data_IF_477852722492
#
_entry.id   IF_477852722492
#
_cell.length_a   1.000
_cell.length_b   1.000
_cell.length_c   1.000
_cell.angle_alpha   90.00
_cell.angle_beta   90.00
_cell.angle_gamma   90.00
#
_symmetry.space_group_name_H-M   'P 1'
#
loop_
_entity.id
_entity.type
_entity.pdbx_description
1 polymer ?
#
# COMPACT_ATOMS: atom_id res chain seq x y z
N UNK A 1 -29.96 22.54 7.12
CA UNK A 1 -29.71 21.45 6.38
C UNK A 1 -29.03 20.62 6.98
N UNK A 2 -29.39 19.62 7.70
CA UNK A 2 -28.41 18.37 8.15
C UNK A 2 -27.65 17.78 6.84
N UNK A 3 -26.00 18.19 6.69
CA UNK A 3 -25.27 17.40 6.07
C UNK A 3 -25.65 15.76 6.70
N UNK A 4 -26.07 15.26 5.67
CA UNK A 4 -26.33 13.56 6.08
C UNK A 4 -25.12 13.59 5.97
N UNK A 5 -23.89 13.50 7.05
CA UNK A 5 -23.52 12.38 7.84
C UNK A 5 -24.05 10.95 7.75
N UNK A 6 -23.99 10.06 6.97
CA UNK A 6 -24.54 8.71 7.06
C UNK A 6 -24.80 8.21 8.58
N UNK A 7 -25.27 8.79 9.18
CA UNK A 7 -25.32 8.20 10.85
C UNK A 7 -25.66 6.66 10.75
N UNK A 8 -26.03 6.12 9.95
CA UNK A 8 -26.93 4.94 9.43
C UNK A 8 -26.65 4.26 8.34
N UNK A 9 -26.12 3.40 8.59
CA UNK A 9 -25.88 2.29 7.20
C UNK A 9 -26.94 1.08 7.13
N UNK A 10 -27.76 1.43 8.25
CA UNK A 10 -28.43 0.43 8.55
C UNK A 10 -28.83 -0.93 7.18
N UNK A 11 -28.72 -0.25 5.81
CA UNK A 11 -29.88 -0.96 4.80
C UNK A 11 -28.48 -1.93 3.75
N UNK A 12 -27.21 -1.65 3.85
CA UNK A 12 -26.07 -2.03 3.63
C UNK A 12 -25.03 -3.47 4.18
N UNK A 13 -25.82 -4.23 3.72
CA UNK A 13 -24.77 -5.63 4.03
C UNK A 13 -23.69 -5.41 3.24
N UNK A 14 -22.46 -5.86 3.27
CA UNK A 14 -21.28 -6.13 2.45
C UNK A 14 -21.26 -7.78 1.80
N UNK A 15 -21.19 -7.99 0.90
CA UNK A 15 -21.23 -9.19 0.44
C UNK A 15 -19.99 -9.90 0.78
N UNK A 16 -20.44 -11.35 1.74
CA UNK A 16 -19.47 -12.15 1.96
C UNK A 16 -18.13 -12.33 1.35
N UNK A 17 -17.96 -12.66 0.12
CA UNK A 17 -16.90 -12.69 -0.61
C UNK A 17 -16.41 -11.31 -0.75
N UNK A 18 -16.59 -10.58 -0.67
CA UNK A 18 -16.02 -8.74 -0.55
C UNK A 18 -15.70 -8.83 0.48
N UNK A 19 -16.13 -9.27 1.78
CA UNK A 19 -15.38 -9.00 3.35
C UNK A 19 -14.44 -9.84 3.26
N UNK A 20 -14.26 -11.14 2.66
CA UNK A 20 -13.45 -11.80 3.01
C UNK A 20 -11.97 -11.34 1.88
N UNK A 21 -12.00 -11.10 0.64
CA UNK A 21 -10.97 -10.18 0.16
C UNK A 21 -10.83 -9.50 0.60
N UNK A 22 -11.33 -8.50 1.28
CA UNK A 22 -10.79 -7.12 1.91
C UNK A 22 -9.89 -7.44 3.55
N UNK A 23 -10.46 -8.50 4.19
CA UNK A 23 -10.32 -9.31 4.79
C UNK A 23 -9.01 -9.30 4.85
N UNK A 24 -8.62 -10.50 3.95
CA UNK A 24 -7.36 -11.37 3.49
C UNK A 24 -6.29 -10.37 2.88
N UNK A 25 -6.41 -8.93 2.27
CA UNK A 25 -5.79 -8.24 2.16
C UNK A 25 -5.30 -7.51 3.40
N UNK A 26 -6.00 -7.27 4.25
CA UNK A 26 -5.43 -6.18 5.71
C UNK A 26 -4.32 -7.31 5.88
N UNK A 27 -4.73 -8.77 6.13
CA UNK A 27 -4.01 -9.89 7.01
C UNK A 27 -3.03 -9.84 6.37
N UNK A 28 -2.59 -10.19 5.32
CA UNK A 28 -1.50 -10.03 4.47
C UNK A 28 -0.33 -8.92 4.56
N UNK A 29 -1.33 -7.74 4.85
CA UNK A 29 -0.57 -6.82 5.33
C UNK A 29 0.07 -7.16 7.23
N UNK A 30 -0.58 -7.30 7.67
CA UNK A 30 -0.30 -7.51 9.23
C UNK A 30 0.96 -8.45 9.03
N UNK A 31 0.13 -9.56 8.60
CA UNK A 31 1.80 -10.82 8.13
C UNK A 31 2.83 -10.18 7.67
N UNK A 32 2.92 -9.24 6.78
CA UNK A 32 4.47 -8.38 6.34
C UNK A 32 4.69 -7.77 7.61
N UNK A 33 4.02 -6.61 8.12
CA UNK A 33 4.34 -6.16 9.20
C UNK A 33 4.85 -6.55 10.88
N UNK A 34 4.35 -8.16 11.08
CA UNK A 34 4.67 -9.06 12.03
C UNK A 34 6.24 -9.12 11.42
N UNK A 35 6.34 -9.87 10.32
CA UNK A 35 7.85 -10.50 10.06
C UNK A 35 9.03 -9.06 9.88
N UNK A 36 8.28 -7.96 9.42
CA UNK A 36 9.40 -6.32 9.46
C UNK A 36 9.81 -6.10 10.55
N UNK A 37 8.50 -6.53 11.63
CA UNK A 37 8.97 -5.48 13.07
C UNK A 37 9.89 -6.76 14.09
N UNK A 38 10.26 -8.04 13.38
CA UNK A 38 11.09 -8.75 14.32
C UNK A 38 12.65 -8.62 13.58
N UNK A 39 12.68 -8.07 12.49
CA UNK A 39 13.74 -7.39 12.51
C UNK A 39 14.11 -5.80 13.08
N UNK A 40 12.89 -5.29 13.24
CA UNK A 40 12.54 -3.29 14.20
C UNK A 40 13.68 -4.07 15.51
N UNK A 41 13.68 -5.26 16.24
CA UNK A 41 13.86 -5.56 17.71
C UNK A 41 15.84 -5.87 17.05
N UNK A 42 16.50 -6.38 16.11
CA UNK A 42 17.73 -6.64 15.80
C UNK A 42 17.96 -5.13 15.28
N UNK A 43 17.28 -5.01 14.88
CA UNK A 43 17.61 -2.63 14.46
C UNK A 43 18.12 -2.31 15.69
N UNK A 44 16.93 -2.44 16.87
CA UNK A 44 17.11 -1.42 18.11
C UNK A 44 18.28 -2.13 18.98
N UNK A 45 18.12 -3.55 19.14
CA UNK A 45 19.77 -3.59 19.69
C UNK A 45 20.92 -3.26 19.27
N UNK A 46 21.27 -3.25 17.86
CA UNK A 46 22.61 -3.24 17.41
C UNK A 46 22.59 -1.31 17.64
N UNK A 47 21.70 -0.76 17.88
CA UNK A 47 21.96 0.52 17.97
C UNK A 47 21.96 1.29 19.24
N UNK A 48 22.13 -0.08 20.35
CA UNK A 48 22.23 0.14 21.91
C UNK A 48 23.68 -0.68 21.87
N UNK A 49 24.43 -1.50 20.73
CA UNK A 49 25.78 -1.92 20.69
C UNK A 49 25.38 -3.30 20.84
N UNK A 50 24.38 -3.94 20.85
CA UNK A 50 24.23 -5.28 21.38
C UNK A 50 23.72 -6.01 20.04
N UNK A 51 24.40 -6.97 19.70
CA UNK A 51 24.18 -8.10 18.22
C UNK A 51 23.63 -8.98 18.60
N UNK A 52 22.17 -9.28 17.87
CA UNK A 52 21.49 -10.42 17.98
C UNK A 52 21.12 -11.26 16.47
N UNK A 53 21.88 -10.32 15.29
CA UNK A 53 21.31 -10.60 14.29
C UNK A 53 22.28 -12.51 13.68
N UNK A 54 23.15 -12.55 14.53
CA UNK A 54 23.51 -14.24 14.36
C UNK A 54 22.55 -15.11 14.79
N UNK A 55 21.56 -15.12 15.56
CA UNK A 55 20.75 -15.76 16.02
C UNK A 55 19.08 -15.74 15.09
N UNK A 56 19.30 -14.68 13.93
CA UNK A 56 17.98 -14.78 13.50
C UNK A 56 18.09 -15.43 12.11
N UNK A 57 17.40 -16.62 11.97
CA UNK A 57 16.74 -17.59 10.43
C UNK A 57 17.17 -17.12 9.27
N UNK A 58 17.52 -17.35 8.63
CA UNK A 58 17.95 -17.02 6.76
C UNK A 58 18.43 -15.58 6.55
N UNK A 59 18.92 -14.86 8.03
CA UNK A 59 19.34 -13.09 7.72
C UNK A 59 21.06 -13.73 7.97
N UNK A 60 21.45 -12.85 6.61
CA UNK A 60 23.04 -13.28 6.07
C UNK A 60 23.67 -11.43 7.05
N UNK A 61 22.84 -10.70 6.97
CA UNK A 61 23.66 -9.16 7.07
C UNK A 61 22.55 -8.24 7.64
N UNK A 62 23.36 -7.25 8.51
CA UNK A 62 22.52 -6.27 8.85
C UNK A 62 21.57 -5.88 7.98
N UNK A 63 22.06 -5.22 6.65
CA UNK A 63 21.47 -5.19 5.25
C UNK A 63 20.56 -5.18 5.03
N UNK A 64 20.40 -6.83 4.78
CA UNK A 64 19.54 -8.25 4.27
C UNK A 64 17.54 -7.69 5.30
N UNK A 65 18.62 -7.48 6.40
CA UNK A 65 17.29 -7.21 7.63
C UNK A 65 16.71 -6.01 7.70
N UNK A 66 17.35 -4.82 7.52
CA UNK A 66 17.01 -3.35 7.09
C UNK A 66 16.09 -3.36 5.79
N UNK A 67 16.48 -3.96 4.91
CA UNK A 67 15.97 -3.90 3.85
C UNK A 67 14.27 -4.60 3.93
N UNK A 68 14.45 -5.69 4.39
CA UNK A 68 13.65 -6.64 4.60
C UNK A 68 12.31 -5.94 5.60
N UNK A 69 12.79 -5.26 6.67
CA UNK A 69 12.26 -4.14 7.37
C UNK A 69 11.12 -3.05 7.19
N UNK A 70 12.37 -2.01 6.46
CA UNK A 70 11.65 -1.18 5.36
C UNK A 70 10.55 -1.51 4.42
N UNK A 71 10.84 -2.74 3.41
CA UNK A 71 10.13 -2.92 2.45
C UNK A 71 8.42 -3.71 3.22
N UNK A 72 9.14 -4.32 4.38
CA UNK A 72 7.95 -5.02 4.96
C UNK A 72 7.06 -4.29 5.27
N UNK A 73 7.20 -3.25 6.45
CA UNK A 73 6.73 -2.26 7.39
C UNK A 73 6.16 -1.09 6.66
N UNK A 74 6.80 -0.27 5.61
CA UNK A 74 6.56 1.05 5.49
C UNK A 74 5.86 0.53 3.92
N UNK A 75 6.21 0.05 3.29
CA UNK A 75 5.69 -0.62 1.85
C UNK A 75 4.48 -1.46 1.91
N UNK A 76 4.76 -2.76 2.05
CA UNK A 76 3.87 -3.82 1.73
C UNK A 76 2.80 -4.04 2.58
N UNK A 77 2.77 -3.78 3.95
CA UNK A 77 1.98 -3.47 5.34
C UNK A 77 0.94 -1.88 5.26
N UNK A 78 1.57 -1.47 4.95
CA UNK A 78 0.58 0.18 4.69
C UNK A 78 -0.26 -0.24 3.79
N UNK A 79 0.14 -0.20 2.24
CA UNK A 79 -0.24 -0.44 0.85
C UNK A 79 -1.69 -1.85 0.95
N UNK A 80 -1.59 -2.63 1.88
CA UNK A 80 -2.23 -3.61 1.68
C UNK A 80 -3.47 -3.43 3.14
N UNK A 81 -2.92 -2.36 3.64
CA UNK A 81 -3.81 -1.78 5.12
C UNK A 81 -4.80 -0.73 4.26
N UNK A 82 -4.27 -0.20 3.40
CA UNK A 82 -4.92 1.14 2.52
C UNK A 82 -5.71 0.49 1.55
N UNK A 83 -5.37 -0.61 0.85
CA UNK A 83 -5.99 -1.22 -0.10
C UNK A 83 -7.58 -1.83 0.21
N UNK A 84 -7.61 -2.28 1.19
CA UNK A 84 -8.70 -3.30 2.18
C UNK A 84 -9.77 -2.27 2.86
N UNK A 85 -8.87 -1.07 4.04
CA UNK A 85 -9.49 -0.37 4.70
C UNK A 85 -10.27 0.08 3.81
N UNK A 86 -9.39 1.13 2.80
CA UNK A 86 -9.91 2.07 2.33
C UNK A 86 -11.68 1.41 1.19
N UNK A 87 -10.99 0.56 0.62
CA UNK A 87 -12.38 -0.31 -0.10
C UNK A 87 -13.46 -0.58 0.66
N UNK A 88 -12.90 -1.08 2.15
CA UNK A 88 -14.28 -1.36 2.95
C UNK A 88 -14.77 -0.22 3.00
N UNK A 89 -13.96 1.38 3.35
CA UNK A 89 -14.62 2.20 4.23
C UNK A 89 -15.63 2.73 2.86
N UNK A 90 -15.16 3.26 1.42
CA UNK A 90 -16.19 3.46 -0.11
C UNK A 90 -17.22 2.60 0.06
N UNK A 91 -16.92 1.39 0.03
CA UNK A 91 -18.75 0.62 -0.06
C UNK A 91 -19.35 1.08 1.26
N UNK A 92 -18.93 1.03 2.22
CA UNK A 92 -19.90 1.26 3.81
C UNK A 92 -20.50 2.70 3.50
N UNK A 93 -19.57 3.77 3.17
CA UNK A 93 -19.92 5.44 2.77
C UNK A 93 -20.86 5.26 1.77
N UNK A 94 -20.91 4.43 0.19
CA UNK A 94 -21.59 4.58 -0.42
C UNK A 94 -22.91 3.72 -0.09
N UNK A 95 -22.54 2.73 0.67
CA UNK A 95 -23.78 2.12 0.71
C UNK A 95 -23.95 0.73 -0.73
N UNK A 96 -22.94 0.60 -1.06
CA UNK A 96 -23.25 -0.13 -2.45
C UNK A 96 -21.80 -0.88 -1.93
N UNK A 97 -21.94 -2.35 -2.79
CA UNK A 97 -20.66 -3.17 -3.17
C UNK A 97 -19.77 -2.43 -4.52
N UNK A 98 -18.53 -2.24 -4.23
CA UNK A 98 -17.42 -2.25 -5.24
C UNK A 98 -17.62 -3.47 -6.48
N UNK A 99 -16.63 -3.29 -7.59
CA UNK A 99 -16.36 -4.48 -8.42
C UNK A 99 -15.46 -5.41 -7.96
N UNK A 100 -16.26 -6.35 -6.75
CA UNK A 100 -15.45 -7.76 -6.90
C UNK A 100 -14.22 -8.30 -7.44
N UNK A 101 -14.06 -8.20 -9.04
CA UNK A 101 -13.53 -8.61 -9.74
C UNK A 101 -11.92 -7.79 -9.82
N UNK A 102 -11.93 -6.38 -9.38
CA UNK A 102 -11.36 -5.45 -8.74
C UNK A 102 -10.68 -6.02 -7.50
N UNK A 103 -11.46 -5.74 -6.49
CA UNK A 103 -10.50 -5.86 -5.23
C UNK A 103 -9.79 -7.40 -5.46
N UNK A 104 -10.41 -8.02 -6.26
CA UNK A 104 -9.60 -10.04 -6.17
C UNK A 104 -8.30 -9.54 -7.49
N UNK A 105 -7.69 -8.96 -8.68
CA UNK A 105 -7.41 -8.55 -8.90
C UNK A 105 -6.18 -7.72 -8.19
N UNK A 106 -6.80 -6.68 -7.41
CA UNK A 106 -5.80 -5.91 -6.65
C UNK A 106 -5.04 -6.80 -5.41
N UNK A 107 -6.22 -7.80 -4.87
CA UNK A 107 -5.47 -8.46 -3.78
C UNK A 107 -4.55 -9.79 -4.35
N UNK A 108 -5.01 -10.17 -5.99
CA UNK A 108 -3.75 -10.96 -6.65
C UNK A 108 -2.30 -10.43 -7.14
N UNK A 109 -2.24 -9.04 -7.62
CA UNK A 109 -1.23 -8.28 -7.85
C UNK A 109 -0.56 -7.91 -6.49
N UNK A 110 -1.11 -7.77 -5.52
CA UNK A 110 -0.26 -7.38 -4.32
C UNK A 110 -0.20 -8.53 -4.02
N UNK A 111 -0.21 -9.49 -3.40
CA UNK A 111 0.07 -11.07 -2.99
C UNK A 111 1.05 -11.65 -3.92
N UNK A 112 1.04 -11.45 -5.49
CA UNK A 112 2.51 -11.62 -6.49
C UNK A 112 3.83 -10.89 -6.24
N UNK A 113 3.41 -9.71 -6.04
CA UNK A 113 4.07 -8.31 -5.69
C UNK A 113 5.05 -8.65 -4.51
N UNK A 114 4.28 -9.15 -3.31
CA UNK A 114 4.92 -9.41 -2.13
C UNK A 114 5.38 -11.02 -1.96
N UNK A 115 5.48 -11.71 -2.92
CA UNK A 115 5.80 -12.86 -3.21
C UNK A 115 7.35 -12.76 -3.70
N UNK A 116 6.96 -12.21 -4.77
CA UNK A 116 8.33 -11.68 -5.70
C UNK A 116 9.32 -10.89 -4.97
N UNK A 117 9.03 -9.83 -4.33
CA UNK A 117 9.60 -8.85 -3.12
C UNK A 117 10.71 -9.91 -2.12
N UNK A 118 9.88 -10.48 -1.74
CA UNK A 118 10.07 -11.46 -0.72
C UNK A 118 11.30 -13.02 -1.35
N UNK A 119 11.04 -13.49 -1.95
CA UNK A 119 11.82 -14.23 -2.73
C UNK A 119 13.37 -13.66 -3.14
N UNK A 120 13.25 -12.24 -3.49
CA UNK A 120 14.05 -11.35 -3.82
C UNK A 120 15.39 -11.39 -2.24
N UNK A 121 14.58 -10.70 -1.28
CA UNK A 121 15.13 -10.22 -0.40
C UNK A 121 15.49 -11.43 0.88
N UNK A 122 14.93 -12.23 0.90
CA UNK A 122 15.26 -13.71 1.36
C UNK A 122 16.21 -14.71 1.13
N UNK A 123 16.03 -14.65 -0.23
CA UNK A 123 17.11 -15.27 -1.12
C UNK A 123 18.80 -14.43 -1.40
N UNK A 124 18.74 -13.24 -0.40
CA UNK A 124 20.31 -12.46 -0.14
C UNK A 124 20.14 -11.59 -1.24
N UNK A 125 19.14 -11.39 -2.40
CA UNK A 125 19.45 -10.91 -3.96
C UNK A 125 18.86 -9.00 -3.88
N UNK A 126 18.52 -9.16 -2.84
CA UNK A 126 18.09 -7.37 -2.81
C UNK A 126 18.40 -6.96 -1.30
N UNK A 127 19.55 -6.89 -1.13
CA UNK A 127 20.10 -6.27 -0.06
C UNK A 127 20.29 -4.28 -0.55
N UNK A 128 19.47 -4.08 -0.41
CA UNK A 128 19.25 -2.37 -1.46
C UNK A 128 18.52 -1.05 -0.54
N UNK A 129 18.10 -1.69 0.33
CA UNK A 129 16.63 -0.73 1.52
C UNK A 129 15.34 -0.43 0.77
N UNK A 130 14.75 -0.21 1.26
CA UNK A 130 13.79 0.17 0.89
C UNK A 130 13.60 1.60 -0.08
N UNK A 131 14.57 2.04 -0.46
CA UNK A 131 14.87 3.14 -1.35
C UNK A 131 15.65 2.57 -2.57
N UNK A 132 15.93 1.47 -2.44
CA UNK A 132 16.88 1.01 -3.72
C UNK A 132 17.42 1.58 -4.72
N UNK A 133 18.29 2.73 -3.65
CA UNK A 133 18.98 3.31 -5.15
C UNK A 133 19.94 3.13 -6.08
N UNK A 134 20.12 3.12 -7.29
CA UNK A 134 21.18 2.87 -8.33
C UNK A 134 22.13 3.83 -7.86
N UNK A 135 23.83 3.26 -7.82
CA UNK A 135 24.05 2.27 -8.61
C UNK A 135 23.98 0.55 -7.59
N UNK A 136 23.04 0.40 -6.56
CA UNK A 136 23.19 -0.92 -5.98
C UNK A 136 21.79 -1.55 -6.63
N UNK A 137 22.02 -2.47 -7.37
CA UNK A 137 21.08 -3.60 -7.93
C UNK A 137 20.54 -4.48 -7.06
N UNK A 138 19.09 -5.08 -7.51
CA UNK A 138 18.23 -5.68 -6.86
C UNK A 138 18.21 -6.64 -7.93
N UNK A 139 17.72 -8.15 -7.73
CA UNK A 139 17.44 -9.19 -8.65
C UNK A 139 15.88 -8.31 -9.27
N UNK A 140 15.66 -8.63 -11.04
CA UNK A 140 14.35 -8.13 -10.98
C UNK A 140 13.19 -8.55 -10.39
N UNK A 141 13.14 -9.47 -9.84
CA UNK A 141 11.77 -10.17 -8.99
C UNK A 141 11.25 -8.85 -7.95
N UNK A 142 12.69 -7.94 -7.64
CA UNK A 142 12.15 -7.03 -6.51
C UNK A 142 11.67 -6.09 -7.29
N UNK A 143 12.52 -5.81 -8.12
CA UNK A 143 11.64 -4.41 -9.39
C UNK A 143 10.06 -4.69 -9.51
N UNK A 144 10.01 -5.82 -10.18
CA UNK A 144 8.49 -6.40 -10.96
C UNK A 144 7.82 -6.46 -9.66
N UNK A 145 8.12 -6.93 -8.26
CA UNK A 145 6.87 -7.58 -7.47
C UNK A 145 6.83 -5.96 -6.63
N UNK A 146 7.69 -5.25 -6.70
CA UNK A 146 7.34 -4.11 -6.22
C UNK A 146 6.60 -3.42 -6.76
N UNK A 147 6.73 -3.30 -8.38
CA UNK A 147 5.61 -2.36 -9.21
C UNK A 147 4.22 -3.17 -8.99
N UNK A 148 3.89 -4.14 -8.81
CA UNK A 148 2.97 -5.04 -8.76
C UNK A 148 2.12 -4.59 -7.24
N UNK A 149 3.08 -4.44 -6.87
CA UNK A 149 2.36 -3.67 -5.00
C UNK A 149 2.04 -2.55 -5.22
N UNK A 150 2.92 -1.51 -6.09
CA UNK A 150 1.93 0.04 -6.64
C UNK A 150 0.60 -0.26 -7.59
N UNK A 151 1.10 -1.63 -8.39
CA UNK A 151 -0.37 -1.54 -9.52
C UNK A 151 -1.64 -2.33 -8.63
N UNK A 152 -1.13 -2.59 -7.82
CA UNK A 152 -2.35 -3.07 -6.78
C UNK A 152 -3.35 -2.22 -6.33
N UNK A 153 -2.74 -0.78 -6.01
CA UNK A 153 -3.34 -0.05 -5.71
C UNK A 153 -4.02 1.18 -6.67
N UNK A 154 -3.98 1.38 -7.82
CA UNK A 154 -4.14 1.55 -9.19
C UNK A 154 -5.25 0.68 -9.51
N UNK A 155 -5.73 -0.88 -9.52
CA UNK A 155 -6.39 -1.39 -9.70
C UNK A 155 -7.99 -1.22 -8.34
N UNK A 156 -7.40 -0.73 -6.80
CA UNK A 156 -8.11 0.17 -5.86
C UNK A 156 -8.67 0.91 -6.41
N UNK A 157 -7.90 1.76 -6.95
CA UNK A 157 -8.13 3.63 -7.48
C UNK A 157 -9.71 3.33 -8.74
N UNK A 158 -9.18 2.12 -9.43
CA UNK A 158 -10.37 1.99 -10.63
C UNK A 158 -11.49 1.40 -9.79
N UNK A 159 -11.32 0.47 -8.67
CA UNK A 159 -12.74 0.29 -7.87
C UNK A 159 -13.49 1.10 -7.55
N UNK A 160 -12.77 2.27 -6.85
CA UNK A 160 -13.18 2.72 -6.24
C UNK A 160 -13.92 3.96 -7.18
N UNK A 161 -13.43 4.24 -8.25
CA UNK A 161 -13.89 5.26 -9.10
C UNK A 161 -15.03 4.67 -9.77
N UNK A 162 -15.14 3.25 -10.14
CA UNK A 162 -16.00 2.75 -10.54
C UNK A 162 -17.62 2.91 -9.77
N UNK A 163 -17.14 2.33 -8.31
CA UNK A 163 -18.35 2.70 -7.40
C UNK A 163 -19.04 3.77 -7.12
N UNK A 164 -17.71 5.43 -7.12
CA UNK A 164 -18.47 6.41 -7.20
C UNK A 164 -19.12 6.91 -8.18
N UNK A 165 -18.67 6.15 -9.34
CA UNK A 165 -19.54 6.71 -10.63
C UNK A 165 -21.21 5.54 -10.85
N UNK A 166 -20.80 4.67 -10.62
CA UNK A 166 -22.67 4.27 -10.09
C UNK A 166 -22.93 5.12 -9.21
N UNK A 167 -22.93 5.25 -8.16
CA UNK A 167 -23.61 6.13 -6.66
C UNK A 167 -23.72 7.21 -7.33
N UNK A 168 -22.89 8.43 -8.05
CA UNK A 168 -23.54 9.37 -8.87
C UNK A 168 -24.45 8.97 -9.96
N UNK A 169 -24.70 8.25 -10.43
CA UNK A 169 -25.66 8.37 -11.64
C UNK A 169 -27.07 7.50 -10.85
N UNK A 170 -27.00 6.97 -9.31
CA UNK A 170 -28.40 6.31 -8.80
C UNK A 170 -28.56 7.94 -8.11
N UNK A 171 -28.13 8.89 -7.95
CA UNK A 171 -27.95 10.29 -7.10
C UNK A 171 -27.72 11.54 -7.70
N UNK A 172 -28.51 11.60 -8.66
CA UNK A 172 -28.02 13.15 -9.72
C UNK A 172 -28.34 13.63 -8.65
N UNK A 173 -27.25 15.09 -8.83
CA UNK A 173 -27.49 16.02 -8.30
C UNK A 173 -26.95 16.16 -6.66
N UNK A 174 -27.01 15.07 -6.29
CA UNK A 174 -26.17 15.08 -4.67
C UNK A 174 -24.80 14.92 -4.76
N UNK A 175 -24.81 15.65 -3.23
CA UNK A 175 -22.91 15.63 -2.68
C UNK A 175 -22.80 14.09 -2.13
N UNK A 176 -21.69 13.86 -2.40
CA UNK A 176 -20.87 13.08 -2.11
C UNK A 176 -20.44 12.65 -1.04
N UNK A 177 -20.76 11.49 0.13
CA UNK A 177 -20.86 11.39 1.73
C UNK A 177 -19.67 11.74 2.01
N UNK A 178 -19.31 12.28 2.67
CA UNK A 178 -17.84 12.61 3.30
C UNK A 178 -17.10 11.51 3.23
N UNK A 179 -17.36 10.39 3.78
CA UNK A 179 -16.20 9.01 4.47
C UNK A 179 -15.78 8.97 2.22
N UNK A 180 -16.69 8.61 1.64
CA UNK A 180 -16.90 8.38 0.23
C UNK A 180 -15.85 9.18 -0.63
N UNK A 181 -15.85 10.77 -0.36
CA UNK A 181 -14.92 11.97 -0.79
C UNK A 181 -13.85 11.75 -0.33
N UNK A 182 -13.20 11.21 1.21
CA UNK A 182 -11.75 11.44 1.74
C UNK A 182 -10.84 9.97 1.24
N UNK A 183 -12.18 8.63 1.01
CA UNK A 183 -11.42 7.62 0.06
C UNK A 183 -10.81 7.90 -1.25
N UNK A 184 -11.64 8.50 -2.01
CA UNK A 184 -11.46 8.72 -3.40
C UNK A 184 -10.16 9.82 -3.66
N UNK A 185 -10.06 11.02 -2.75
CA UNK A 185 -9.46 12.09 -2.41
C UNK A 185 -8.17 11.09 -1.92
N UNK A 186 -8.04 10.76 -1.12
CA UNK A 186 -6.75 10.14 -0.83
C UNK A 186 -6.28 9.26 -2.48
N UNK A 187 -6.92 8.29 -2.98
CA UNK A 187 -6.47 7.77 -4.13
C UNK A 187 -6.22 8.46 -5.20
N UNK A 188 -7.07 9.79 -5.72
CA UNK A 188 -6.53 10.74 -6.47
C UNK A 188 -5.20 11.16 -6.29
N UNK A 189 -5.10 11.71 -4.97
CA UNK A 189 -3.33 12.22 -4.89
C UNK A 189 -2.28 10.78 -4.82
N UNK A 190 -2.72 9.31 -4.41
CA UNK A 190 -2.19 8.18 -4.74
C UNK A 190 -1.54 8.30 -6.21
N UNK A 191 -2.51 8.11 -6.43
CA UNK A 191 -2.04 7.45 -8.34
C UNK A 191 -1.49 8.53 -8.43
N UNK A 192 -1.40 9.86 -8.74
CA UNK A 192 -0.58 11.70 -9.57
C UNK A 192 0.72 11.16 -8.89
N UNK A 193 1.09 10.72 -7.26
CA UNK A 193 2.01 10.78 -6.42
C UNK A 193 2.80 9.85 -7.08
N UNK A 194 2.66 8.68 -7.52
CA UNK A 194 2.86 7.23 -7.95
C UNK A 194 3.74 7.60 -9.33
N UNK A 195 3.30 8.46 -9.93
CA UNK A 195 3.85 8.45 -11.39
C UNK A 195 5.27 8.39 -11.52
N UNK A 196 6.01 9.06 -10.60
CA UNK A 196 7.47 8.85 -10.31
C UNK A 196 8.20 8.15 -10.28
N UNK A 197 7.35 6.59 -9.10
CA UNK A 197 8.04 5.44 -9.12
C UNK A 197 8.13 4.96 -9.95
N UNK A 198 6.74 4.65 -10.38
CA UNK A 198 6.22 4.15 -11.57
C UNK A 198 6.99 4.10 -13.32
N UNK A 199 7.64 5.65 -13.53
CA UNK A 199 8.34 5.74 -14.26
C UNK A 199 9.87 5.37 -14.00
N UNK A 200 10.41 5.70 -12.92
CA UNK A 200 11.68 4.79 -12.19
C UNK A 200 11.53 3.33 -12.58
N UNK A 201 10.69 2.42 -11.83
CA UNK A 201 10.51 1.25 -11.67
C UNK A 201 10.59 0.63 -13.22
N UNK A 202 9.87 1.20 -14.22
CA UNK A 202 9.47 0.73 -15.08
C UNK A 202 10.90 0.87 -16.81
N UNK A 203 10.92 2.10 -16.28
CA UNK A 203 12.12 2.62 -17.68
C UNK A 203 12.93 2.26 -16.83
N UNK A 204 13.42 2.42 -16.07
CA UNK A 204 15.03 2.55 -15.77
C UNK A 204 15.10 1.24 -14.52
N UNK A 205 15.01 1.19 -13.56
CA UNK A 205 15.42 -0.16 -12.55
C UNK A 205 15.07 -1.99 -13.40
N UNK A 206 13.86 -1.71 -13.37
CA UNK A 206 13.25 -2.79 -14.32
C UNK A 206 14.21 -3.39 -15.82
N UNK A 207 14.28 -2.59 -16.21
CA UNK A 207 15.38 -2.45 -17.67
C UNK A 207 16.37 -2.75 -17.41
N UNK A 208 17.21 -2.15 -16.39
CA UNK A 208 18.89 -2.69 -16.14
C UNK A 208 19.12 -3.85 -15.39
N UNK A 209 17.90 -3.89 -13.93
CA UNK A 209 18.32 -5.28 -13.60
C UNK A 209 17.69 -6.59 -14.52
N UNK A 210 17.09 -6.58 -15.85
CA UNK A 210 16.98 -7.51 -16.75
C UNK A 210 18.08 -7.44 -18.05
N UNK A 211 18.65 -6.55 -17.17
CA UNK A 211 20.08 -6.14 -18.47
C UNK A 211 19.94 -5.54 -19.43
N UNK A 212 18.20 -5.02 -19.99
CA UNK A 212 18.42 -4.39 -21.18
C UNK A 212 18.69 -3.17 -21.71
N UNK A 213 19.69 -2.21 -20.16
CA UNK A 213 19.79 -1.53 -20.68
C UNK A 213 21.15 -0.87 -19.79
N UNK A 214 22.75 -0.62 -19.50
CA UNK A 214 24.07 -0.45 -19.22
C UNK A 214 23.32 -0.38 -17.46
N UNK A 215 22.63 0.73 -17.29
CA UNK A 215 22.55 1.23 -15.92
C UNK A 215 21.34 2.03 -15.80
N UNK A 216 21.54 2.67 -14.84
CA UNK A 216 20.20 3.33 -14.26
C UNK A 216 21.34 5.19 -13.68
N UNK A 217 20.49 6.34 -14.29
CA UNK A 217 20.95 7.05 -13.74
C UNK A 217 20.54 7.63 -12.30
N UNK A 218 22.00 7.80 -11.20
CA UNK A 218 21.19 7.84 -9.93
C UNK A 218 20.93 8.89 -9.25
N UNK A 219 20.76 10.20 -10.45
CA UNK A 219 19.93 11.36 -9.88
C UNK A 219 18.95 11.14 -10.17
N UNK A 220 18.57 11.31 -11.76
CA UNK A 220 17.31 10.55 -11.95
C UNK A 220 16.20 9.78 -11.07
N UNK A 221 17.38 8.73 -11.02
CA UNK A 221 16.49 7.77 -10.46
C UNK A 221 15.97 8.31 -8.72
N UNK A 222 16.70 8.41 -8.43
CA UNK A 222 16.82 9.76 -6.65
C UNK A 222 15.34 10.94 -7.34
N UNK A 223 15.41 11.56 -8.21
CA UNK A 223 14.33 12.63 -8.21
C UNK A 223 12.67 11.93 -8.70
N UNK A 224 13.01 11.20 -9.41
CA UNK A 224 11.70 10.66 -9.66
C UNK A 224 11.03 9.83 -8.23
N UNK A 225 11.98 8.89 -7.41
CA UNK A 225 12.16 8.27 -6.05
C UNK A 225 11.05 8.85 -5.29
N UNK A 226 11.93 10.67 -5.35
CA UNK A 226 11.01 11.57 -4.41
C UNK A 226 9.85 12.25 -4.34
N UNK A 227 9.77 12.12 -6.35
CA UNK A 227 8.60 12.57 -6.41
C UNK A 227 7.58 11.83 -6.17
N UNK A 228 7.62 10.74 -5.91
CA UNK A 228 6.55 9.72 -4.74
C UNK A 228 7.10 9.53 -3.59
N UNK A 229 7.86 9.97 -2.85
CA UNK A 229 8.78 9.33 -1.84
C UNK A 229 8.26 10.20 -0.60
N UNK A 230 8.19 11.19 -0.83
CA UNK A 230 7.23 12.48 -0.32
C UNK A 230 6.00 12.36 0.36
N UNK A 231 4.97 12.11 -0.90
CA UNK A 231 3.61 11.76 -1.27
C UNK A 231 2.82 10.45 -0.81
N UNK A 232 4.25 9.50 -0.49
CA UNK A 232 3.74 8.09 -0.35
C UNK A 232 3.56 8.20 1.71
N UNK A 233 4.23 9.29 2.20
CA UNK A 233 4.22 9.02 3.60
C UNK A 233 2.83 9.75 3.83
N UNK A 234 1.69 10.70 3.34
CA UNK A 234 0.92 11.02 3.33
C UNK A 234 -0.63 10.17 2.55
N UNK A 235 0.07 9.09 1.73
CA UNK A 235 -0.43 7.93 1.50
C UNK A 235 -0.61 6.80 2.50
N UNK A 236 0.21 6.85 3.41
CA UNK A 236 0.34 6.14 4.64
C UNK A 236 -0.86 6.32 5.19
N UNK A 237 -0.68 8.51 6.01
CA UNK A 237 -1.36 8.67 6.64
C UNK A 237 -2.84 8.56 6.46
N UNK A 238 -3.11 9.17 5.32
CA UNK A 238 -4.34 9.41 5.04
C UNK A 238 -5.52 8.01 5.40
N UNK A 239 -5.24 6.52 4.96
CA UNK A 239 -6.40 6.06 5.54
C UNK A 239 -6.53 5.71 6.96
N UNK A 240 -5.64 6.46 7.71
CA UNK A 240 -5.57 6.35 9.14
C UNK A 240 -6.18 7.83 9.73
N UNK A 241 -5.95 9.07 8.98
CA UNK A 241 -7.20 10.00 9.21
C UNK A 241 -8.36 9.76 8.69
N UNK A 242 -9.05 8.95 8.00
CA UNK A 242 -10.51 8.76 7.50
C UNK A 242 -11.02 7.90 8.52
N UNK A 243 -10.06 7.19 9.57
CA UNK A 243 -10.20 6.94 11.11
C UNK A 243 -10.54 7.76 11.86
N UNK A 244 -9.94 8.75 11.63
CA UNK A 244 -10.09 9.68 13.06
C UNK A 244 -11.15 10.66 12.68
N UNK A 245 -11.31 10.84 11.21
CA UNK A 245 -12.76 12.14 11.16
C UNK A 245 -14.13 11.00 11.19
N UNK A 246 -14.03 9.90 10.28
CA UNK A 246 -15.20 9.43 10.35
C UNK A 246 -15.83 7.72 11.02
N UNK A 247 -14.78 7.54 11.76
CA UNK A 247 -14.87 6.73 13.14
C UNK A 247 -15.03 6.66 14.16
N UNK A 248 -13.53 7.44 14.66
CA UNK A 248 -13.28 7.94 15.96
C UNK A 248 -14.30 8.43 16.84
N UNK A 249 -15.01 9.95 16.51
CA UNK A 249 -15.85 10.37 17.01
C UNK A 249 -17.14 9.61 17.78
N UNK A 250 -17.89 8.93 16.70
CA UNK A 250 -18.85 8.05 17.17
C UNK A 250 -18.21 7.06 17.86
N UNK A 251 -17.18 6.09 17.38
CA UNK A 251 -16.35 5.12 18.97
C UNK A 251 -15.79 5.87 20.23
N UNK A 252 -15.89 7.28 20.41
CA UNK A 252 -15.82 7.86 21.59
C UNK A 252 -17.07 8.52 22.06
N UNK A 253 -18.27 8.56 21.08
CA UNK A 253 -19.41 8.80 21.88
C UNK A 253 -19.99 10.37 20.98
N UNK A 254 -18.99 10.65 21.05
CA UNK A 254 -18.98 12.20 20.30
C UNK A 254 -19.03 11.57 18.96
N UNK A 255 -19.39 13.65 18.21
CA UNK A 255 -19.57 13.64 16.31
C UNK A 255 -18.41 14.04 16.00
N UNK A 256 -18.22 14.15 14.47
CA UNK A 256 -17.55 15.00 13.71
C UNK A 256 -18.18 16.61 13.87
#
# INVERSE_FOLDING_TARGET
MSAYVVDSPKSFTLPDAHRRVILWTILVGFAALAVGFVNGLGQALNYAKIDILKYFPGMRTYYQGLTVHGVFNAIAFTFAFANGFVALLMSRGLGRPLKGGLLYASFGSLVLGAVLVSYAMFSGQASVLFTFYPPLQAHWTFYLGAALVVVSTWITSAALFIGLAGWRRDNPGKRIPLLSFMCVMTYIMWDIASIGIAVEVVFLLLPWSLGLIKGADPLLSRTLFWYSGHPIVYFWLLPIYISWYGIVPKQAGGKL
#
